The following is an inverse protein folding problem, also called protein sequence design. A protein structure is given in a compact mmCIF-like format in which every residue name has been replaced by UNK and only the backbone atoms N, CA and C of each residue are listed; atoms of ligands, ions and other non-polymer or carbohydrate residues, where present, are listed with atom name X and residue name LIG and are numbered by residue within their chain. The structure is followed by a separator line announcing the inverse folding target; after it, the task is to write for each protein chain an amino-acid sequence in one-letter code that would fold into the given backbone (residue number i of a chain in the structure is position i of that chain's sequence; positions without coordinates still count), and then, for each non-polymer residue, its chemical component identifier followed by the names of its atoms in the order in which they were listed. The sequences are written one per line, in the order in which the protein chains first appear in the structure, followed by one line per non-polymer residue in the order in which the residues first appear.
data_IF_849342728831
#
_entry.id   IF_849342728831
#
_cell.length_a   1.000
_cell.length_b   1.000
_cell.length_c   1.000
_cell.angle_alpha   90.00
_cell.angle_beta   90.00
_cell.angle_gamma   90.00
#
_symmetry.space_group_name_H-M   'P 1'
#
loop_
_entity.id
_entity.type
_entity.pdbx_description
1 polymer ?
#
# COMPACT_ATOMS: atom_id res chain seq x y z
N UNK A 1 20.18 2.65 49.55
CA UNK A 1 18.84 2.00 48.70
C UNK A 1 18.97 2.92 47.02
N UNK A 2 19.51 1.94 46.06
CA UNK A 2 19.19 2.19 44.82
C UNK A 2 18.29 3.31 44.03
N UNK A 3 19.13 4.15 43.35
CA UNK A 3 18.87 4.56 42.10
C UNK A 3 19.09 4.27 40.99
N UNK A 4 18.13 3.30 39.96
CA UNK A 4 19.17 2.76 39.28
C UNK A 4 18.33 2.75 37.96
N UNK A 5 17.10 3.97 37.46
CA UNK A 5 16.66 3.80 36.36
C UNK A 5 16.82 4.18 35.32
N UNK A 6 18.20 5.03 34.88
CA UNK A 6 18.62 5.32 33.83
C UNK A 6 19.82 4.40 32.62
N UNK A 7 20.15 3.45 33.31
CA UNK A 7 20.80 2.03 32.60
C UNK A 7 19.86 1.05 31.39
N UNK A 8 18.77 1.18 31.39
CA UNK A 8 17.96 0.22 30.12
C UNK A 8 17.87 0.73 29.04
N UNK A 9 17.74 2.16 29.17
CA UNK A 9 17.35 2.87 27.87
C UNK A 9 18.69 3.13 27.29
N UNK A 10 20.07 3.72 28.07
CA UNK A 10 21.27 3.92 27.45
C UNK A 10 21.78 2.69 26.60
N UNK A 11 21.32 1.64 27.51
CA UNK A 11 22.63 0.64 26.52
C UNK A 11 21.36 -0.36 25.49
N UNK A 12 19.85 -0.13 25.55
CA UNK A 12 19.28 0.08 24.01
C UNK A 12 19.58 1.36 23.25
N UNK A 13 20.09 2.69 23.58
CA UNK A 13 20.48 3.47 22.50
C UNK A 13 21.95 2.98 21.89
N UNK A 14 22.66 2.28 22.54
CA UNK A 14 24.06 2.31 22.21
C UNK A 14 23.79 0.69 21.17
N UNK A 15 23.19 -0.52 21.52
CA UNK A 15 22.82 -1.47 20.88
C UNK A 15 22.03 -0.82 19.63
N UNK A 16 21.35 0.30 19.51
CA UNK A 16 20.49 0.60 18.16
C UNK A 16 21.63 1.58 17.33
N UNK A 17 22.67 2.02 18.05
CA UNK A 17 23.22 2.69 17.36
C UNK A 17 24.58 1.45 16.30
N UNK A 18 24.94 0.67 17.21
CA UNK A 18 25.85 -0.38 16.82
C UNK A 18 25.45 -1.05 15.84
N UNK A 19 24.03 -1.27 15.46
CA UNK A 19 23.18 -1.58 14.83
C UNK A 19 22.88 -1.09 13.39
N UNK A 20 22.58 0.21 13.42
CA UNK A 20 22.70 1.24 12.61
C UNK A 20 23.94 1.43 11.82
N UNK A 21 25.19 1.03 12.52
CA UNK A 21 26.77 1.61 11.65
C UNK A 21 27.16 0.12 11.12
N UNK A 22 26.96 -1.22 11.78
CA UNK A 22 26.71 -2.47 10.88
C UNK A 22 25.82 -2.49 9.64
N UNK A 23 25.26 -1.90 9.72
CA UNK A 23 24.39 -1.39 8.36
C UNK A 23 24.21 -0.43 7.59
N UNK A 24 25.34 0.51 7.97
CA UNK A 24 25.68 1.41 6.90
C UNK A 24 27.23 0.92 6.67
N UNK A 25 28.12 0.12 7.47
CA UNK A 25 29.09 -0.65 6.85
C UNK A 25 28.94 -1.61 5.86
N UNK A 26 27.40 -2.85 5.69
CA UNK A 26 27.50 -3.31 5.20
C UNK A 26 27.18 -3.23 3.71
N UNK A 27 26.21 -1.98 3.81
CA UNK A 27 25.65 -0.91 2.49
C UNK A 27 27.14 -0.43 1.70
N UNK A 28 27.70 -0.11 2.54
CA UNK A 28 29.20 0.58 1.63
C UNK A 28 30.22 -0.49 1.31
N UNK A 29 30.17 -1.55 2.22
CA UNK A 29 31.08 -2.53 1.23
C UNK A 29 30.23 -3.49 0.08
N UNK A 30 29.13 -3.43 0.04
CA UNK A 30 28.18 -3.70 -1.00
C UNK A 30 28.51 -2.75 -2.35
N UNK A 31 28.30 -1.22 -1.87
CA UNK A 31 28.55 -0.41 -3.10
C UNK A 31 29.88 -0.65 -3.72
N UNK A 32 31.22 -0.72 -2.98
CA UNK A 32 32.12 -1.29 -3.64
C UNK A 32 32.18 -2.41 -4.15
N UNK A 33 31.54 -3.44 -3.41
CA UNK A 33 32.16 -4.94 -4.76
C UNK A 33 30.72 -4.80 -5.54
N UNK A 34 29.81 -3.95 -5.91
CA UNK A 34 29.23 -3.66 -7.09
C UNK A 34 29.92 -2.36 -7.82
N UNK A 35 30.80 -1.56 -7.57
CA UNK A 35 32.06 -0.62 -8.32
C UNK A 35 32.66 -1.82 -8.65
N UNK A 36 33.52 -2.86 -8.30
CA UNK A 36 34.56 -3.92 -8.72
C UNK A 36 33.96 -4.69 -9.41
N UNK A 37 32.71 -5.14 -9.34
CA UNK A 37 32.16 -6.38 -10.20
C UNK A 37 31.47 -5.91 -11.26
N UNK A 38 31.55 -4.36 -12.09
CA UNK A 38 30.91 -3.78 -12.86
C UNK A 38 29.58 -3.66 -12.81
N UNK A 39 28.72 -4.42 -11.93
CA UNK A 39 27.28 -4.62 -11.54
C UNK A 39 26.62 -3.10 -11.67
N UNK A 40 25.72 -3.53 -12.36
CA UNK A 40 24.81 -1.95 -12.63
C UNK A 40 24.24 -1.44 -10.53
N UNK A 41 25.12 -0.09 -10.46
CA UNK A 41 24.33 0.36 -8.91
C UNK A 41 23.07 0.86 -8.97
N UNK A 42 22.18 0.34 -8.56
CA UNK A 42 20.96 0.79 -8.24
C UNK A 42 20.41 0.81 -6.58
N UNK A 43 19.43 1.64 -6.42
CA UNK A 43 18.90 1.36 -5.06
C UNK A 43 18.47 0.45 -4.57
N UNK A 44 17.53 -0.13 -5.36
CA UNK A 44 17.10 -1.94 -5.17
C UNK A 44 17.86 -2.63 -4.93
N UNK A 45 18.58 -2.65 -5.72
CA UNK A 45 20.31 -3.77 -6.24
C UNK A 45 20.87 -3.75 -4.74
N UNK A 46 21.05 -2.48 -4.00
CA UNK A 46 22.15 -2.40 -3.28
C UNK A 46 21.56 -2.64 -1.88
N UNK A 47 20.31 -2.36 -1.95
CA UNK A 47 19.60 -2.73 -0.57
C UNK A 47 19.47 -3.90 -0.60
N UNK A 48 18.75 -4.73 -1.59
CA UNK A 48 18.72 -6.15 -1.74
C UNK A 48 20.20 -6.84 -1.17
N UNK A 49 21.30 -6.66 -1.72
CA UNK A 49 22.80 -7.10 -1.38
C UNK A 49 23.29 -6.84 0.02
N UNK A 50 22.60 -5.35 0.24
CA UNK A 50 23.14 -5.27 2.24
C UNK A 50 22.37 -5.60 3.38
N UNK A 51 21.17 -6.22 2.46
CA UNK A 51 20.35 -6.45 3.36
C UNK A 51 19.45 -5.72 4.29
N UNK A 52 19.15 -4.70 3.52
CA UNK A 52 18.87 -3.39 4.25
C UNK A 52 17.69 -2.49 3.75
N UNK A 53 16.60 -2.22 4.28
CA UNK A 53 15.32 -1.69 3.20
C UNK A 53 15.52 -0.26 2.55
N UNK A 54 14.91 0.27 1.38
CA UNK A 54 15.25 1.08 0.46
C UNK A 54 15.09 2.35 1.34
N UNK A 55 14.14 2.64 2.57
CA UNK A 55 13.45 3.77 3.60
C UNK A 55 14.84 3.98 4.50
N UNK A 56 15.61 2.72 4.61
CA UNK A 56 17.44 2.63 5.57
C UNK A 56 17.84 3.86 4.82
N UNK A 57 18.20 3.23 3.07
CA UNK A 57 18.86 4.31 2.50
C UNK A 57 18.95 5.79 2.07
N UNK A 58 17.63 6.12 2.04
CA UNK A 58 16.83 7.25 1.74
C UNK A 58 16.57 7.80 3.17
N UNK A 59 16.72 7.24 4.37
CA UNK A 59 17.32 7.92 5.50
C UNK A 59 18.37 8.74 5.92
N UNK A 60 19.67 8.16 5.19
CA UNK A 60 20.61 8.33 5.59
C UNK A 60 21.28 8.91 4.03
N UNK A 61 21.26 10.56 4.25
CA UNK A 61 22.07 11.25 3.56
C UNK A 61 23.44 10.92 2.84
N UNK A 62 24.20 10.77 3.45
CA UNK A 62 25.69 9.94 3.10
C UNK A 62 25.90 8.73 2.73
N UNK A 63 25.00 7.91 2.37
CA UNK A 63 24.90 6.71 1.72
C UNK A 63 24.27 6.88 0.28
N UNK A 64 22.97 8.22 0.31
CA UNK A 64 22.47 8.38 -1.07
C UNK A 64 23.85 8.79 -2.21
N UNK A 65 24.92 9.75 -1.16
CA UNK A 65 26.21 10.48 -1.55
C UNK A 65 27.01 9.30 -1.91
N UNK A 66 27.34 8.39 -1.41
CA UNK A 66 28.35 7.44 -1.55
C UNK A 66 27.52 7.07 -3.16
N UNK A 67 26.45 6.08 -2.96
CA UNK A 67 25.31 5.61 -4.18
C UNK A 67 25.43 6.53 -5.54
N UNK A 68 25.38 7.59 -5.44
CA UNK A 68 25.45 8.36 -6.78
C UNK A 68 26.70 8.90 -7.52
N UNK A 69 27.87 8.90 -6.16
CA UNK A 69 29.11 8.79 -6.34
C UNK A 69 29.72 7.37 -6.99
N UNK A 70 29.12 6.51 -6.81
CA UNK A 70 29.75 5.12 -7.02
C UNK A 70 28.86 4.84 -8.59
N UNK A 71 27.78 5.57 -8.53
CA UNK A 71 26.75 5.62 -10.39
C UNK A 71 27.13 6.72 -10.76
N UNK A 72 28.23 7.62 -10.43
CA UNK A 72 28.79 8.76 -11.28
C UNK A 72 30.10 7.93 -11.90
N UNK A 73 31.09 7.50 -10.98
CA UNK A 73 32.02 6.75 -10.79
C UNK A 73 31.90 5.58 -12.16
N UNK A 74 30.80 4.59 -12.06
CA UNK A 74 30.28 3.98 -13.17
C UNK A 74 29.85 4.23 -14.66
N UNK A 75 29.43 5.19 -14.27
CA UNK A 75 29.07 6.33 -15.72
C UNK A 75 30.33 6.99 -16.58
N UNK A 76 31.23 7.49 -15.51
CA UNK A 76 32.56 7.99 -16.57
C UNK A 76 33.08 6.79 -16.55
N UNK A 77 33.83 5.40 -16.26
CA UNK A 77 33.80 4.27 -16.33
C UNK A 77 33.38 3.85 -17.64
N UNK A 78 31.65 4.18 -17.83
CA UNK A 78 31.17 3.91 -18.91
C UNK A 78 31.05 5.06 -19.93
N UNK A 79 31.43 5.97 -19.81
CA UNK A 79 31.51 7.23 -20.48
C UNK A 79 31.89 6.53 -22.15
N UNK A 80 31.58 6.63 -23.15
CA UNK A 80 31.58 6.07 -24.45
C UNK A 80 32.87 7.32 -24.91
N UNK A 81 34.15 6.95 -24.14
CA UNK A 81 34.85 8.57 -24.39
C UNK A 81 36.69 7.29 -24.15
N UNK A 82 36.56 6.84 -25.25
CA UNK A 82 38.80 6.40 -24.97
C UNK A 82 39.05 5.66 -24.51
N UNK A 83 38.66 4.30 -25.25
CA UNK A 83 39.84 3.58 -25.91
C UNK A 83 39.27 2.86 -26.79
N UNK A 84 38.70 3.48 -28.07
CA UNK A 84 39.11 2.30 -29.43
C UNK A 84 40.43 2.50 -29.52
N UNK A 85 40.80 1.50 -29.85
CA UNK A 85 42.24 1.24 -30.55
C UNK A 85 42.06 2.16 -32.17
N UNK A 86 42.50 3.06 -32.25
CA UNK A 86 42.94 3.78 -33.30
C UNK A 86 43.22 2.71 -34.39
N UNK A 87 42.59 2.39 -35.15
CA UNK A 87 42.48 1.43 -36.75
C UNK A 87 41.10 1.17 -36.80
N UNK A 88 40.50 1.86 -37.46
CA UNK A 88 39.43 1.34 -38.07
C UNK A 88 38.18 1.90 -37.99
N UNK A 89 36.80 3.00 -38.31
CA UNK A 89 35.69 2.92 -38.11
C UNK A 89 35.19 1.55 -38.36
N UNK A 90 34.11 0.86 -37.79
CA UNK A 90 33.73 0.00 -37.93
C UNK A 90 32.70 0.02 -39.17
N UNK A 91 33.00 -1.09 -39.99
CA UNK A 91 32.46 -1.03 -41.33
C UNK A 91 30.91 -1.43 -40.85
N UNK A 92 29.68 -0.38 -41.52
CA UNK A 92 28.52 -0.84 -41.61
C UNK A 92 28.02 -2.44 -41.59
N UNK A 93 28.73 -2.92 -41.35
CA UNK A 93 28.21 -5.07 -41.46
C UNK A 93 28.41 -5.00 -39.94
N UNK A 94 29.17 -4.69 -39.35
CA UNK A 94 29.68 -4.71 -38.11
C UNK A 94 28.60 -3.87 -37.21
N UNK A 95 28.06 -3.04 -37.80
CA UNK A 95 27.13 -1.86 -36.84
C UNK A 95 25.68 -2.48 -36.88
N UNK A 96 25.07 -3.44 -38.36
CA UNK A 96 24.41 -3.91 -38.23
C UNK A 96 24.21 -5.11 -37.62
N UNK A 97 25.58 -5.71 -37.65
CA UNK A 97 25.56 -7.18 -36.60
C UNK A 97 25.08 -6.57 -34.84
N UNK A 98 25.55 -5.84 -34.80
CA UNK A 98 25.25 -5.48 -32.95
C UNK A 98 23.53 -4.88 -33.28
N UNK A 99 23.13 -4.11 -33.86
CA UNK A 99 21.57 -4.00 -33.79
C UNK A 99 20.91 -4.99 -33.82
N UNK A 100 21.43 -6.23 -34.60
CA UNK A 100 20.67 -7.64 -34.82
C UNK A 100 20.73 -7.87 -33.24
N UNK A 101 21.82 -7.73 -32.77
CA UNK A 101 21.88 -9.11 -31.13
C UNK A 101 21.35 -7.73 -30.40
N UNK A 102 21.20 -6.73 -30.26
CA UNK A 102 20.47 -5.49 -29.72
C UNK A 102 19.05 -5.97 -29.64
N UNK A 103 18.70 -6.28 -31.08
CA UNK A 103 17.11 -6.35 -30.84
C UNK A 103 17.08 -7.78 -30.61
N UNK A 104 17.66 -9.01 -30.35
CA UNK A 104 17.51 -10.24 -30.00
C UNK A 104 17.64 -10.47 -28.60
N UNK A 105 18.45 -9.16 -27.63
CA UNK A 105 18.28 -8.94 -26.41
C UNK A 105 17.08 -8.30 -25.91
N UNK A 106 16.82 -7.06 -26.59
CA UNK A 106 15.24 -6.56 -26.46
C UNK A 106 14.25 -7.80 -26.65
N UNK A 107 14.63 -8.59 -27.17
CA UNK A 107 13.10 -9.73 -27.62
C UNK A 107 13.18 -10.54 -26.35
N UNK A 108 14.39 -11.17 -25.89
CA UNK A 108 14.36 -11.45 -25.02
C UNK A 108 13.75 -11.37 -23.54
N UNK A 109 14.60 -10.37 -23.18
CA UNK A 109 14.05 -9.45 -21.92
C UNK A 109 12.62 -8.77 -21.85
N UNK A 110 11.63 -8.45 -23.12
CA UNK A 110 10.26 -8.40 -23.18
C UNK A 110 9.61 -9.84 -22.63
N UNK A 111 10.44 -10.92 -23.41
CA UNK A 111 9.47 -12.39 -22.53
C UNK A 111 10.18 -12.70 -21.76
N UNK A 112 10.85 -12.74 -20.97
CA UNK A 112 11.53 -12.54 -19.25
C UNK A 112 10.55 -12.10 -18.56
N UNK A 113 10.29 -10.31 -18.39
CA UNK A 113 9.51 -9.77 -18.34
C UNK A 113 8.25 -9.88 -17.97
N UNK A 114 7.65 -10.29 -19.38
CA UNK A 114 6.43 -11.14 -19.24
C UNK A 114 5.77 -12.30 -18.61
N UNK A 115 6.79 -13.31 -18.36
CA UNK A 115 6.65 -14.49 -17.57
C UNK A 115 6.56 -14.05 -16.11
N UNK A 116 8.12 -13.54 -15.88
CA UNK A 116 8.03 -12.48 -14.65
C UNK A 116 7.07 -11.99 -13.81
N UNK A 117 6.27 -11.36 -14.71
CA UNK A 117 5.08 -10.38 -14.17
C UNK A 117 3.46 -11.15 -13.96
N UNK A 118 3.53 -12.67 -14.90
CA UNK A 118 2.86 -13.84 -15.17
C UNK A 118 3.10 -14.20 -13.56
N UNK A 119 4.06 -14.47 -13.33
CA UNK A 119 4.12 -15.39 -11.73
C UNK A 119 4.18 -14.06 -10.93
N UNK A 120 4.30 -13.52 -11.09
CA UNK A 120 4.18 -12.27 -10.02
C UNK A 120 2.27 -12.23 -9.63
N UNK A 121 1.51 -12.20 -10.72
CA UNK A 121 -0.09 -12.13 -10.49
C UNK A 121 0.09 -13.54 -10.24
N UNK A 122 0.46 -14.77 -10.78
CA UNK A 122 0.07 -15.56 -10.02
C UNK A 122 0.03 -15.88 -8.52
N UNK A 123 1.53 -15.60 -7.84
CA UNK A 123 1.72 -15.35 -6.58
C UNK A 123 1.07 -14.20 -5.62
N UNK A 124 0.98 -13.14 -6.21
CA UNK A 124 -0.05 -12.35 -5.60
C UNK A 124 -1.69 -12.97 -5.31
N UNK A 125 -2.29 -13.41 -6.49
CA UNK A 125 -3.58 -14.42 -6.64
C UNK A 125 -3.54 -15.14 -5.62
N UNK A 126 -2.55 -16.30 -5.37
CA UNK A 126 -2.41 -16.87 -4.60
C UNK A 126 -2.10 -16.12 -3.27
N UNK A 127 -1.57 -15.21 -2.89
CA UNK A 127 -1.39 -14.59 -1.88
C UNK A 127 -2.84 -14.25 -1.24
N UNK A 128 -3.24 -13.28 -2.16
CA UNK A 128 -4.56 -13.01 -1.67
C UNK A 128 -5.31 -14.33 -1.44
N UNK A 129 -5.92 -15.12 -1.90
CA UNK A 129 -6.63 -16.38 -1.66
C UNK A 129 -5.96 -16.91 -0.21
N UNK A 130 -4.90 -17.07 -0.47
CA UNK A 130 -4.25 -17.22 1.31
C UNK A 130 -4.56 -16.74 2.62
N UNK A 131 -4.02 -14.83 1.98
CA UNK A 131 -4.87 -14.40 3.07
C UNK A 131 -5.98 -14.21 3.50
N UNK A 132 -6.73 -13.31 2.12
CA UNK A 132 -8.12 -13.42 2.37
C UNK A 132 -8.60 -15.02 2.04
N UNK A 133 -8.16 -16.57 2.45
CA UNK A 133 -8.63 -17.41 2.23
C UNK A 133 -10.42 -16.65 2.39
N UNK A 134 -11.39 -16.32 1.26
CA UNK A 134 -12.79 -16.48 1.89
C UNK A 134 -13.02 -16.58 2.81
N UNK A 135 -12.92 -16.46 3.90
CA UNK A 135 -13.76 -16.07 5.10
C UNK A 135 -14.82 -16.18 4.88
N UNK A 136 -15.99 -17.30 4.35
CA UNK A 136 -16.26 -18.40 5.57
C UNK A 136 -16.94 -17.38 6.27
N UNK A 137 -17.78 -18.29 7.43
CA UNK A 137 -19.56 -17.83 7.15
C UNK A 137 -20.02 -16.68 8.16
N UNK A 138 -18.35 -15.92 9.38
CA UNK A 138 -18.97 -14.91 9.72
C UNK A 138 -19.44 -13.69 9.28
N UNK A 139 -18.65 -13.34 7.75
CA UNK A 139 -19.49 -12.44 6.85
C UNK A 139 -20.34 -12.64 6.72
N UNK A 140 -21.32 -13.64 6.43
CA UNK A 140 -22.39 -14.43 6.01
C UNK A 140 -23.30 -14.45 6.78
N UNK A 141 -23.17 -14.45 8.24
CA UNK A 141 -23.93 -14.39 9.37
C UNK A 141 -23.97 -13.16 10.16
N UNK A 142 -22.81 -12.15 9.86
CA UNK A 142 -22.98 -11.06 10.08
C UNK A 142 -24.26 -10.17 9.14
N UNK A 143 -24.09 -10.64 8.11
CA UNK A 143 -24.74 -10.20 6.78
C UNK A 143 -26.05 -10.46 6.79
N UNK A 144 -26.49 -12.01 7.43
CA UNK A 144 -27.66 -12.18 7.86
C UNK A 144 -28.27 -11.74 9.19
N UNK A 145 -27.57 -11.51 9.84
CA UNK A 145 -28.02 -10.90 11.16
C UNK A 145 -27.82 -9.14 10.88
N UNK A 146 -27.69 -8.60 10.16
CA UNK A 146 -27.65 -7.39 9.33
C UNK A 146 -29.00 -7.21 9.20
N UNK A 147 -29.26 -7.98 8.29
CA UNK A 147 -30.55 -8.45 7.63
C UNK A 147 -31.88 -8.23 8.52
N UNK A 148 -31.06 -9.39 9.14
CA UNK A 148 -32.60 -9.29 10.42
C UNK A 148 -32.83 -8.45 11.32
N UNK A 149 -31.97 -7.60 11.34
CA UNK A 149 -31.98 -6.17 12.44
C UNK A 149 -32.68 -4.98 11.70
N UNK A 150 -32.42 -5.32 10.25
CA UNK A 150 -33.17 -4.28 8.95
C UNK A 150 -34.47 -4.44 9.39
N UNK A 151 -35.04 -5.67 9.26
CA UNK A 151 -36.29 -6.33 8.99
C UNK A 151 -37.06 -5.98 10.19
N UNK A 152 -36.66 -6.11 11.57
CA UNK A 152 -36.84 -5.63 12.68
C UNK A 152 -37.07 -4.48 12.86
N UNK A 153 -36.41 -3.52 12.69
CA UNK A 153 -36.57 -2.13 12.47
C UNK A 153 -37.83 -1.88 11.43
N UNK A 154 -38.12 -2.24 10.57
CA UNK A 154 -39.15 -2.10 9.49
C UNK A 154 -40.32 -2.34 10.11
N UNK A 155 -40.43 -3.67 10.77
CA UNK A 155 -41.60 -3.88 11.01
C UNK A 155 -41.81 -3.20 12.47
N UNK A 156 -41.31 -2.13 13.59
CA UNK A 156 -40.77 -1.93 14.48
C UNK A 156 -41.75 -0.22 14.09
N UNK A 157 -41.50 0.17 12.88
CA UNK A 157 -41.16 1.37 12.38
C UNK A 157 -43.01 1.54 11.92
N UNK A 158 -43.03 0.37 11.27
CA UNK A 158 -44.59 0.54 10.52
C UNK A 158 -45.80 0.46 11.95
N UNK A 159 -45.45 -0.65 12.92
CA UNK A 159 -45.93 -0.44 14.52
C UNK A 159 -46.11 0.49 15.25
N UNK A 160 -45.65 1.77 14.77
CA UNK A 160 -45.09 3.04 15.61
C UNK A 160 -46.15 3.73 14.36
N UNK A 161 -45.93 3.49 13.17
CA UNK A 161 -46.79 4.42 12.40
C UNK A 161 -48.50 3.85 12.52
N UNK A 162 -48.89 2.46 12.70
CA UNK A 162 -50.34 2.21 13.46
C UNK A 162 -50.44 2.62 14.16
N UNK A 163 -49.61 2.77 15.67
CA UNK A 163 -50.40 3.30 16.94
C UNK A 163 -50.49 4.82 16.71
N UNK A 164 -49.82 5.33 15.96
CA UNK A 164 -49.64 7.26 16.17
C UNK A 164 -51.37 7.67 14.98
N UNK A 165 -51.56 7.05 13.56
CA UNK A 165 -53.04 6.86 13.13
C UNK A 165 -53.48 6.65 14.17
N UNK A 166 -54.00 5.46 15.27
CA UNK A 166 -54.81 5.15 16.02
C UNK A 166 -55.10 6.17 16.99
N UNK A 167 -54.33 6.38 17.49
CA UNK A 167 -54.22 7.39 18.14
C UNK A 167 -54.77 9.25 17.70
N UNK A 168 -54.09 9.26 16.38
CA UNK A 168 -54.87 9.99 15.38
C UNK A 168 -56.45 10.48 15.63
N UNK A 169 -56.74 8.89 14.94
CA UNK A 169 -58.44 9.05 14.94
C UNK A 169 -59.40 9.17 16.49
N UNK A 170 -58.64 8.46 17.68
CA UNK A 170 -59.54 8.87 18.83
C UNK A 170 -59.25 9.72 19.29
N UNK A 171 -58.45 10.72 18.90
CA UNK A 171 -58.45 12.30 19.20
C UNK A 171 -59.14 13.08 18.16
N UNK A 172 -59.69 12.36 16.78
CA UNK A 172 -60.93 13.50 15.96
C UNK A 172 -62.06 12.65 16.24
N UNK A 173 -62.11 11.33 17.06
CA UNK A 173 -63.84 11.20 17.73
C UNK A 173 -64.19 11.85 18.93
N UNK A 174 -62.77 12.20 19.96
CA UNK A 174 -63.15 12.26 20.80
C UNK A 174 -63.61 14.37 20.77
N UNK A 175 -62.76 14.73 19.83
CA UNK A 175 -63.10 16.23 19.16
C UNK A 175 -64.74 16.35 18.56
N UNK A 176 -65.09 15.48 17.82
CA UNK A 176 -65.90 14.99 16.97
C UNK A 176 -67.20 15.21 18.26
N UNK A 177 -66.91 14.19 19.19
CA UNK A 177 -67.81 14.13 20.60
C UNK A 177 -67.81 15.57 21.27
N UNK A 178 -66.71 16.50 21.70
CA UNK A 178 -67.14 17.75 22.64
C UNK A 178 -67.74 18.45 21.05
N UNK A 179 -67.48 18.50 20.35
CA UNK A 179 -68.15 19.40 19.36
C UNK A 179 -69.82 19.08 18.69
N UNK A 180 -69.72 17.79 18.99
CA UNK A 180 -71.48 17.53 18.95
C UNK A 180 -72.10 17.64 20.57
N UNK A 181 -70.99 18.11 21.85
CA UNK A 181 -71.91 17.92 22.91
C UNK A 181 -71.70 19.80 23.00
N UNK A 182 -71.54 20.70 21.82
CA UNK A 182 -71.66 21.87 22.26
C UNK A 182 -73.17 22.16 21.97
N UNK A 183 -73.99 22.67 23.05
CA UNK A 183 -75.40 22.58 23.08
C UNK A 183 -76.10 23.42 22.24
N UNK A 184 -77.13 23.34 21.41
CA UNK A 184 -77.76 23.85 20.89
C UNK A 184 -78.15 25.23 21.80
N UNK A 185 -77.76 25.80 22.62
CA UNK A 185 -78.57 27.21 23.27
C UNK A 185 -78.02 28.33 23.05
N UNK A 186 -77.70 28.69 21.61
CA UNK A 186 -77.41 29.81 21.17
C UNK A 186 -78.61 30.56 19.96
N UNK A 187 -79.79 30.25 20.10
CA UNK A 187 -80.62 31.39 19.61
C UNK A 187 -80.24 32.81 20.04
N UNK A 188 -80.19 33.51 19.30
CA UNK A 188 -80.14 34.82 19.63
C UNK A 188 -81.61 35.56 19.79
N UNK A 189 -81.62 36.21 21.25
CA UNK A 189 -82.91 36.90 21.18
C UNK A 189 -82.16 38.39 21.02
N UNK A 190 -83.32 39.01 20.14
CA UNK A 190 -83.38 40.42 19.53
C UNK A 190 -83.11 41.48 20.85
#
# INVERSE_FOLDING_TARGET
MTRMEGAPFANMVSARQREADRKQAATASTINRFLLDGTLITITAVAGAAGVSRNFIYSHETLLHQLEAARQTQADAHTPGQRLPTNGAPGRTALQAEIALAHQTIKRLRQDLAELKKRHEHCLGEQIRTAFPTEAPSTTAENLEIERLREKNRLLNQQVTTFNHRIDDLLDDLTAERRGTIPWTAAPRA
#
